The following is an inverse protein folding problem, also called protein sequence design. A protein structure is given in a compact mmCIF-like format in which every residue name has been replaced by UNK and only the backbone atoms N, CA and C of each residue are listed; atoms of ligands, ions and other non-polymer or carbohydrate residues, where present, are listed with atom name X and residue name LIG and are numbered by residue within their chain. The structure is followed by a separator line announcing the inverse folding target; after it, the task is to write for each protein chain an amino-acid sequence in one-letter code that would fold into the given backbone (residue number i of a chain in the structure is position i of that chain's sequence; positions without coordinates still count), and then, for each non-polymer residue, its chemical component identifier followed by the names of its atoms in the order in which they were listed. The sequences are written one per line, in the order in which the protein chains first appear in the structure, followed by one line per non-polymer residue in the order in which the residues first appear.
data_IF_126845346657
#
_entry.id   IF_126845346657
#
_cell.length_a   1.000
_cell.length_b   1.000
_cell.length_c   1.000
_cell.angle_alpha   90.00
_cell.angle_beta   90.00
_cell.angle_gamma   90.00
#
_symmetry.space_group_name_H-M   'P 1'
#
loop_
_entity.id
_entity.type
_entity.pdbx_description
1 polymer ?
#
# COMPACT_ATOMS: atom_id res chain seq x y z
N UNK A 1 11.00 -7.27 11.71
CA UNK A 1 11.65 -5.74 12.10
C UNK A 1 12.21 -5.00 11.60
N UNK A 2 10.87 -3.91 11.81
CA UNK A 2 10.65 -2.54 11.11
C UNK A 2 12.10 -1.65 11.48
N UNK A 3 12.94 -1.99 12.71
CA UNK A 3 13.85 -1.57 12.90
C UNK A 3 15.35 -1.12 11.90
N UNK A 4 15.36 -2.89 11.26
CA UNK A 4 16.55 -2.57 10.24
C UNK A 4 16.16 -1.84 9.01
N UNK A 5 15.01 -1.91 8.54
CA UNK A 5 14.35 -0.96 7.58
C UNK A 5 14.48 0.28 7.58
N UNK A 6 14.61 0.77 8.89
CA UNK A 6 14.40 2.43 9.05
C UNK A 6 16.09 2.54 9.33
N UNK A 7 17.04 2.01 9.61
CA UNK A 7 18.00 2.18 9.99
C UNK A 7 18.79 2.50 8.25
N UNK A 8 18.12 1.41 7.33
CA UNK A 8 19.22 1.56 5.78
C UNK A 8 18.19 2.88 5.49
N UNK A 9 16.50 3.37 5.63
CA UNK A 9 15.95 4.24 5.56
C UNK A 9 16.34 5.87 5.48
N UNK A 10 16.88 5.33 6.92
CA UNK A 10 17.30 7.28 7.44
C UNK A 10 19.08 6.86 7.18
N UNK A 11 19.60 5.77 7.02
CA UNK A 11 21.18 6.35 6.78
C UNK A 11 21.94 5.93 8.55
N UNK A 12 21.10 5.51 9.23
CA UNK A 12 21.27 5.78 10.91
C UNK A 12 22.72 5.00 10.93
N UNK A 13 23.87 5.47 11.05
CA UNK A 13 25.49 5.18 10.71
C UNK A 13 25.94 4.32 9.74
N UNK A 14 24.84 4.18 8.40
CA UNK A 14 25.30 4.11 6.77
C UNK A 14 24.69 4.42 6.16
N UNK A 15 25.43 4.37 5.13
CA UNK A 15 24.82 5.02 3.96
C UNK A 15 23.05 4.66 3.68
N UNK A 16 22.31 5.82 3.54
CA UNK A 16 21.06 5.35 2.58
C UNK A 16 20.55 4.40 1.96
N UNK A 17 20.04 3.41 1.88
CA UNK A 17 19.85 2.37 0.86
C UNK A 17 18.59 1.85 0.73
N UNK A 18 17.28 2.51 0.29
CA UNK A 18 16.15 2.32 0.11
C UNK A 18 15.42 0.63 -0.41
N UNK A 19 16.51 0.52 -0.85
CA UNK A 19 16.69 -0.71 -1.67
C UNK A 19 16.48 -2.26 -0.30
N UNK A 20 17.40 -1.70 0.28
CA UNK A 20 17.53 -2.48 1.31
C UNK A 20 16.33 -2.53 2.44
N UNK A 21 16.04 -1.36 2.84
CA UNK A 21 15.03 -0.57 3.45
C UNK A 21 13.59 -1.78 2.75
N UNK A 22 13.08 -1.61 1.92
CA UNK A 22 12.02 -2.41 1.46
C UNK A 22 11.93 -3.81 1.62
N UNK A 23 13.57 -4.46 1.27
CA UNK A 23 13.74 -6.02 1.67
C UNK A 23 13.23 -5.99 2.94
N UNK A 24 13.62 -5.19 3.94
CA UNK A 24 13.50 -5.15 5.19
C UNK A 24 11.78 -5.39 5.67
N UNK A 25 11.61 -4.42 5.34
CA UNK A 25 9.68 -4.21 5.42
C UNK A 25 8.93 -4.97 4.69
N UNK A 26 9.21 -5.73 3.39
CA UNK A 26 8.56 -6.57 2.78
C UNK A 26 8.85 -7.80 3.66
N UNK A 27 9.99 -8.48 4.09
CA UNK A 27 10.12 -9.09 5.15
C UNK A 27 8.75 -9.32 6.24
N UNK A 28 9.12 -8.09 6.85
CA UNK A 28 8.25 -7.93 8.08
C UNK A 28 6.63 -8.29 8.24
N UNK A 29 6.19 -7.53 6.57
CA UNK A 29 4.47 -7.22 6.54
C UNK A 29 3.78 -7.04 7.48
N UNK A 30 4.13 -5.95 8.68
CA UNK A 30 3.64 -5.46 9.98
C UNK A 30 3.24 -4.19 9.69
N UNK A 31 2.59 -4.29 10.45
CA UNK A 31 1.73 -2.49 10.55
C UNK A 31 3.06 -1.00 10.31
N UNK A 32 3.53 -1.33 10.89
CA UNK A 32 4.92 -0.42 10.66
C UNK A 32 5.50 -0.59 9.48
N UNK A 33 5.59 -1.43 8.63
CA UNK A 33 6.34 -1.98 7.83
C UNK A 33 5.70 -1.73 6.61
N UNK A 34 3.99 -1.32 6.74
CA UNK A 34 3.10 -1.50 6.10
C UNK A 34 2.76 0.16 5.78
N UNK A 35 3.08 0.92 6.98
CA UNK A 35 2.75 2.32 6.70
C UNK A 35 4.27 2.92 6.28
N UNK A 36 5.50 2.37 6.42
CA UNK A 36 6.81 3.29 6.32
C UNK A 36 6.76 2.91 4.27
N UNK A 37 6.54 1.22 4.35
CA UNK A 37 5.97 1.34 2.54
C UNK A 37 5.25 2.02 1.71
N UNK A 38 4.11 2.23 2.81
CA UNK A 38 3.14 3.39 1.57
C UNK A 38 3.59 4.70 1.92
N UNK A 39 4.36 5.52 2.90
CA UNK A 39 5.32 6.53 2.92
C UNK A 39 6.23 6.36 1.44
N UNK A 40 6.86 5.41 1.30
CA UNK A 40 7.95 5.26 0.25
C UNK A 40 7.15 5.77 -1.03
N UNK A 41 6.42 4.50 -1.55
CA UNK A 41 5.62 5.03 -2.39
C UNK A 41 4.27 6.74 -2.89
N UNK A 42 3.76 6.68 -1.52
CA UNK A 42 3.46 8.36 -1.77
C UNK A 42 4.60 9.33 -2.37
N UNK A 43 5.67 9.18 -1.38
CA UNK A 43 7.19 10.21 -1.95
C UNK A 43 8.06 9.99 -2.58
N UNK A 44 8.09 8.61 -3.25
CA UNK A 44 8.55 8.19 -4.53
C UNK A 44 9.62 8.16 -3.98
N UNK A 45 10.27 7.61 -2.52
CA UNK A 45 11.93 7.49 -2.13
C UNK A 45 11.96 5.78 -2.31
N UNK A 46 12.83 5.54 -3.01
CA UNK A 46 13.45 4.79 -3.51
C UNK A 46 12.40 3.69 -4.14
N UNK A 47 11.22 3.99 -4.41
CA UNK A 47 10.33 3.31 -5.78
C UNK A 47 9.64 3.85 -6.27
N UNK A 48 9.10 3.88 -7.57
CA UNK A 48 8.24 4.75 -8.62
C UNK A 48 7.15 5.13 -7.19
N UNK A 49 6.94 6.27 -7.77
CA UNK A 49 5.81 7.00 -6.76
C UNK A 49 4.45 6.63 -7.37
N UNK A 50 3.53 6.52 -6.23
CA UNK A 50 1.92 5.29 -6.91
C UNK A 50 1.28 5.73 -5.60
N UNK A 51 0.42 6.66 -5.70
CA UNK A 51 -0.43 7.00 -4.33
C UNK A 51 -1.36 6.44 -4.26
N UNK A 52 -2.29 5.36 -5.41
CA UNK A 52 -2.99 4.35 -5.64
C UNK A 52 -2.78 2.84 -4.46
N UNK A 53 -1.28 3.00 -4.30
CA UNK A 53 -0.84 1.73 -3.66
C UNK A 53 -0.30 1.71 -2.18
N UNK A 54 -0.24 3.43 -2.23
CA UNK A 54 -0.03 4.33 -0.65
C UNK A 54 -1.19 4.10 -0.10
N UNK A 55 -1.84 4.42 -0.64
CA UNK A 55 -3.77 4.75 -0.07
C UNK A 55 -3.87 3.01 0.51
N UNK A 56 -3.73 2.02 -0.63
CA UNK A 56 -3.99 0.81 0.12
C UNK A 56 -3.12 0.31 1.27
N UNK A 57 -1.77 0.93 1.03
CA UNK A 57 -1.16 0.46 2.34
C UNK A 57 -1.69 1.06 3.56
N UNK A 58 -1.70 1.72 3.48
CA UNK A 58 -2.74 2.70 4.49
C UNK A 58 -3.92 2.41 5.02
N UNK A 59 -4.60 2.28 3.99
CA UNK A 59 -6.13 1.61 4.40
C UNK A 59 -6.21 0.37 4.70
N UNK A 60 -4.82 -0.50 4.26
CA UNK A 60 -5.17 -2.22 5.35
C UNK A 60 -4.51 -1.86 6.82
N UNK A 61 -3.63 -1.51 6.64
CA UNK A 61 -3.21 -0.99 8.40
C UNK A 61 -4.29 -0.33 8.90
N UNK A 62 -4.81 0.45 8.59
CA UNK A 62 -6.13 1.56 9.32
C UNK A 62 -6.89 -0.35 9.51
N UNK A 63 -7.52 -0.38 8.10
CA UNK A 63 -9.17 -1.51 8.87
C UNK A 63 -8.90 -3.02 9.26
N UNK A 64 -7.38 -3.20 9.15
CA UNK A 64 -7.13 -4.78 9.65
C UNK A 64 -6.71 -4.55 11.00
N UNK A 65 -6.46 -3.34 12.02
CA UNK A 65 -5.80 -3.07 12.98
C UNK A 65 -4.54 -3.24 13.13
N UNK A 66 -3.53 -3.35 12.20
CA UNK A 66 -2.25 -3.99 12.20
C UNK A 66 -1.38 -2.93 12.94
N UNK A 67 -0.21 -3.84 14.02
CA UNK A 67 0.57 -2.42 14.01
C UNK A 67 0.35 -2.18 15.72
N UNK A 68 0.93 -1.01 16.14
CA UNK A 68 0.25 -0.74 17.65
C UNK A 68 -0.46 0.39 17.33
N UNK A 69 -1.52 1.11 17.90
CA UNK A 69 -2.10 2.05 18.13
C UNK A 69 -1.22 3.35 17.80
N UNK A 70 -0.34 3.56 18.25
CA UNK A 70 0.57 4.44 17.08
C UNK A 70 0.73 4.38 15.83
N UNK A 71 0.88 3.19 15.47
CA UNK A 71 0.79 2.87 14.06
C UNK A 71 -0.57 2.87 13.16
N UNK A 72 -1.47 2.95 13.92
CA UNK A 72 -2.75 2.73 13.20
C UNK A 72 -2.84 4.05 13.50
N UNK A 73 -2.83 5.14 14.25
CA UNK A 73 -2.54 6.95 14.31
C UNK A 73 -2.26 7.36 13.02
N UNK A 74 -0.82 6.58 12.51
CA UNK A 74 0.24 7.22 11.55
C UNK A 74 -0.45 6.63 10.53
N UNK A 75 -0.81 5.59 10.12
CA UNK A 75 -2.11 5.08 8.91
C UNK A 75 -2.97 5.60 8.80
N UNK A 76 -4.01 5.98 9.81
CA UNK A 76 -5.10 7.23 9.60
C UNK A 76 -4.78 8.32 8.87
N UNK A 77 -3.77 8.89 9.60
CA UNK A 77 -3.41 10.54 9.37
C UNK A 77 -2.72 10.38 7.37
N UNK A 78 -2.41 9.48 6.86
CA UNK A 78 -1.33 9.20 5.73
C UNK A 78 -2.74 9.12 4.95
N UNK A 79 -3.50 8.24 5.34
CA UNK A 79 -4.93 7.51 4.95
C UNK A 79 -6.04 9.12 4.28
N UNK A 80 -5.51 10.17 5.68
CA UNK A 80 -6.54 11.08 5.11
C UNK A 80 -6.30 12.09 4.60
N UNK A 81 -4.68 12.35 4.62
CA UNK A 81 -3.86 12.93 3.89
C UNK A 81 -4.08 12.34 2.06
N UNK A 82 -3.66 11.28 1.53
CA UNK A 82 -4.16 10.54 0.35
C UNK A 82 -5.79 10.95 -0.32
N UNK A 83 -6.58 10.84 0.81
CA UNK A 83 -8.18 10.84 0.30
C UNK A 83 -8.32 12.54 0.03
N UNK A 84 -7.77 13.26 0.53
CA UNK A 84 -8.03 14.87 0.11
C UNK A 84 -6.71 14.81 -1.28
N UNK A 85 -5.89 14.60 -1.17
CA UNK A 85 -4.91 14.27 -2.61
C UNK A 85 -5.50 13.72 -4.02
N UNK A 86 -6.07 12.51 -3.41
CA UNK A 86 -6.59 12.12 -4.44
C UNK A 86 -7.75 12.31 -4.95
N UNK A 87 -7.78 11.98 -6.64
CA UNK A 87 -9.29 12.19 -6.86
C UNK A 87 -10.05 11.19 -6.97
N UNK A 88 -11.37 10.90 -6.87
CA UNK A 88 -12.56 9.95 -6.20
C UNK A 88 -12.35 9.14 -7.16
N UNK A 89 -12.12 9.21 -8.64
CA UNK A 89 -11.74 7.99 -9.39
C UNK A 89 -10.49 6.82 -9.36
N UNK A 90 -9.55 7.66 -8.95
CA UNK A 90 -8.72 7.09 -8.62
C UNK A 90 -8.24 6.13 -7.40
N UNK A 91 -9.36 6.45 -6.07
CA UNK A 91 -9.50 6.26 -4.82
C UNK A 91 -10.36 4.65 -5.07
N UNK A 92 -11.50 4.97 -5.89
CA UNK A 92 -12.23 4.13 -6.46
C UNK A 92 -11.22 2.76 -7.19
N UNK A 93 -10.70 3.14 -7.99
CA UNK A 93 -9.99 2.45 -9.26
C UNK A 93 -8.55 1.64 -7.71
N UNK A 94 -8.26 2.10 -7.14
CA UNK A 94 -6.96 1.87 -5.94
C UNK A 94 -8.11 0.56 -5.25
N UNK A 95 -9.24 0.69 -4.92
CA UNK A 95 -9.95 -0.28 -4.14
C UNK A 95 -10.38 -1.75 -5.10
N UNK A 96 -10.62 -1.42 -6.54
CA UNK A 96 -11.04 -2.38 -6.97
C UNK A 96 -9.15 -3.55 -7.85
N UNK A 97 -8.25 -3.00 -7.18
CA UNK A 97 -7.02 -3.94 -7.33
C UNK A 97 -7.28 -5.60 -6.57
N UNK A 98 -6.93 -6.31 -7.25
CA UNK A 98 -6.81 -7.65 -6.63
C UNK A 98 -5.71 -7.71 -5.89
N UNK A 99 -5.77 -8.60 -4.61
CA UNK A 99 -4.74 -8.53 -3.69
C UNK A 99 -3.19 -8.93 -4.72
N UNK A 100 -3.52 -10.31 -5.29
CA UNK A 100 -2.39 -10.61 -6.00
C UNK A 100 -1.72 -9.60 -7.02
N UNK A 101 -2.33 -8.28 -7.78
CA UNK A 101 -1.71 -7.37 -8.43
C UNK A 101 -1.01 -6.63 -7.09
N UNK A 102 -1.61 -6.39 -6.16
CA UNK A 102 -1.02 -5.14 -4.93
C UNK A 102 0.26 -5.39 -4.58
N UNK A 103 0.56 -7.08 -4.30
CA UNK A 103 1.20 -7.74 -4.06
C UNK A 103 2.25 -8.05 -4.58
N UNK A 104 2.36 -8.46 -6.39
CA UNK A 104 3.09 -8.60 -7.47
C UNK A 104 3.40 -7.17 -7.78
N UNK A 105 2.82 -6.15 -7.54
CA UNK A 105 3.32 -4.81 -7.78
C UNK A 105 4.45 -4.43 -5.99
N UNK A 106 4.12 -4.61 -5.32
CA UNK A 106 5.48 -4.39 -4.29
C UNK A 106 6.60 -5.03 -4.08
N UNK A 107 6.58 -6.46 -5.05
CA UNK A 107 7.43 -7.57 -4.99
C UNK A 107 8.26 -6.89 -6.19
N UNK A 108 7.57 -6.03 -6.90
CA UNK A 108 8.21 -5.75 -8.26
C UNK A 108 9.09 -4.45 -7.86
N UNK A 109 8.82 -3.50 -6.71
CA UNK A 109 9.64 -3.00 -6.63
C UNK A 109 8.92 -1.71 -7.06
N UNK A 110 7.47 -1.50 -7.45
CA UNK A 110 6.72 -0.12 -8.31
C UNK A 110 7.38 -0.73 -9.59
N UNK A 111 7.57 -1.42 -10.18
CA UNK A 111 7.97 -1.31 -11.45
C UNK A 111 7.12 -2.32 -12.45
N UNK A 112 5.85 -1.17 -12.90
CA UNK A 112 4.69 -2.04 -13.37
C UNK A 112 5.03 -3.19 -14.84
N UNK A 113 5.87 -3.00 -15.51
CA UNK A 113 6.30 -3.79 -15.80
C UNK A 113 6.76 -5.74 -15.98
N UNK A 114 7.03 -5.42 -14.36
CA UNK A 114 7.77 -7.21 -14.12
C UNK A 114 6.40 -7.21 -13.44
N UNK A 115 5.29 -6.93 -13.22
CA UNK A 115 4.24 -7.35 -12.66
C UNK A 115 3.68 -8.49 -13.88
N UNK A 116 3.11 -9.77 -13.94
CA UNK A 116 3.04 -10.37 -14.20
C UNK A 116 1.24 -10.45 -15.42
N UNK A 117 1.07 -10.25 -16.39
CA UNK A 117 0.25 -9.90 -17.04
C UNK A 117 -0.84 -10.96 -16.59
N UNK A 118 -1.02 -11.87 -15.99
CA UNK A 118 -2.16 -12.79 -15.54
C UNK A 118 -2.44 -12.65 -13.95
N UNK A 119 -1.72 -11.94 -13.21
CA UNK A 119 -1.85 -11.38 -12.02
C UNK A 119 -2.41 -9.64 -12.20
N UNK A 120 -2.67 -9.11 -13.09
CA UNK A 120 -3.26 -8.14 -13.76
C UNK A 120 -4.90 -8.14 -13.13
N UNK A 121 -5.44 -7.35 -12.95
CA UNK A 121 -7.06 -7.06 -12.61
C UNK A 121 -7.79 -8.28 -13.09
N UNK A 122 -8.81 -8.90 -12.85
CA UNK A 122 -10.06 -9.80 -13.60
C UNK A 122 -11.16 -10.31 -12.34
N UNK A 123 -12.38 -10.13 -13.09
CA UNK A 123 -13.36 -10.57 -12.51
C UNK A 123 -13.76 -11.62 -12.11
N UNK A 124 -12.92 -12.37 -11.96
CA UNK A 124 -12.83 -14.15 -11.20
C UNK A 124 -11.94 -13.79 -9.96
N UNK A 125 -11.29 -12.80 -10.13
CA UNK A 125 -10.50 -12.66 -8.60
C UNK A 125 -10.91 -11.71 -7.88
N UNK A 126 -10.79 -11.78 -6.14
CA UNK A 126 -11.09 -10.92 -5.12
C UNK A 126 -10.58 -10.04 -4.91
N UNK A 127 -11.40 -8.88 -5.54
CA UNK A 127 -10.69 -7.31 -5.01
C UNK A 127 -10.38 -7.25 -3.62
N UNK A 128 -9.66 -6.08 -3.68
CA UNK A 128 -9.20 -5.35 -2.18
C UNK A 128 -10.88 -4.92 -1.53
N UNK A 129 -11.53 -4.28 -2.24
CA UNK A 129 -12.98 -3.80 -1.56
C UNK A 129 -13.52 -5.09 -0.74
N UNK A 130 -13.41 -6.19 -1.40
CA UNK A 130 -14.29 -7.20 -1.39
C UNK A 130 -13.73 -8.27 -0.03
N UNK A 131 -12.30 -7.88 0.16
CA UNK A 131 -12.09 -8.73 1.54
C UNK A 131 -12.95 -9.02 2.30
N UNK A 132 -13.63 -7.52 2.95
CA UNK A 132 -14.50 -7.57 3.94
C UNK A 132 -14.32 -7.33 5.05
N UNK A 133 -13.19 -6.48 4.93
CA UNK A 133 -12.34 -5.81 6.15
C UNK A 133 -13.22 -4.28 6.64
N UNK A 134 -14.18 -4.04 5.64
CA UNK A 134 -14.94 -2.77 5.86
C UNK A 134 -15.99 -2.86 6.65
N UNK A 135 -16.36 -2.01 7.42
CA UNK A 135 -17.74 -1.92 7.95
C UNK A 135 -18.97 -1.46 6.98
N UNK A 136 -20.39 -1.62 7.43
CA UNK A 136 -21.56 -0.87 6.99
C UNK A 136 -21.45 0.38 6.75
N UNK A 137 -21.34 0.95 5.82
CA UNK A 137 -21.49 2.37 5.36
C UNK A 137 -20.24 2.74 4.60
N UNK A 138 -18.96 2.22 5.27
CA UNK A 138 -17.98 2.98 5.00
C UNK A 138 -17.38 2.51 3.19
N UNK A 139 -17.82 1.64 2.31
CA UNK A 139 -18.33 1.80 1.13
C UNK A 139 -19.32 2.56 0.73
N UNK A 140 -19.01 3.56 0.07
CA UNK A 140 -20.32 4.12 -0.80
C UNK A 140 -20.26 3.55 -1.97
N UNK A 141 -21.52 3.62 -2.40
CA UNK A 141 -21.53 3.20 -3.81
C UNK A 141 -20.76 3.51 -4.85
N UNK A 142 -19.86 2.55 -5.43
CA UNK A 142 -19.00 3.05 -6.71
C UNK A 142 -18.68 1.31 -7.61
N UNK A 143 -19.20 1.97 -8.86
CA UNK A 143 -18.59 0.60 -10.03
C UNK A 143 -16.87 0.64 -10.20
N UNK A 144 -16.69 -0.80 -10.42
CA UNK A 144 -14.93 -0.92 -11.04
C UNK A 144 -14.97 -0.29 -12.25
N UNK A 145 -14.20 -0.03 -12.84
CA UNK A 145 -13.89 0.42 -14.45
C UNK A 145 -13.63 -0.70 -15.11
N UNK A 146 -14.14 -1.17 -16.14
CA UNK A 146 -14.33 -2.17 -17.20
C UNK A 146 -12.77 -3.16 -17.14
N UNK A 147 -12.20 -3.84 -16.90
CA UNK A 147 -11.04 -4.23 -16.60
C UNK A 147 -10.11 -3.90 -15.97
N UNK A 148 -10.77 -3.89 -14.63
CA UNK A 148 -11.04 -3.76 -13.22
C UNK A 148 -11.56 -4.98 -12.56
#
# INVERSE_FOLDING_TARGET
MVAAGVIYHQGLGRPVDYDKALDWYLKSMDGDALNNMGVMFRDGTGVPQNAKIAYLMFLTVHMTGMGSEATIMRANRNLRASIAALPREEIDEALCYTVDYFMAYIESRGRLADVPQDLQVSPARRRIRELGWWREGELAPYDCPAGT
#
